data_IF_579609218518
#
_entry.id   IF_579609218518
#
_cell.length_a   1.000
_cell.length_b   1.000
_cell.length_c   1.000
_cell.angle_alpha   90.00
_cell.angle_beta   90.00
_cell.angle_gamma   90.00
#
_symmetry.space_group_name_H-M   'P 1'
#
loop_
_entity.id
_entity.type
_entity.pdbx_description
1 polymer ?
#
# COMPACT_ATOMS: atom_id res chain seq x y z
N UNK A 1 25.82 -12.47 -1.76
CA UNK A 1 25.10 -11.58 -2.93
C UNK A 1 23.63 -11.28 -2.41
N UNK A 2 22.77 -12.31 -2.10
CA UNK A 2 21.50 -11.40 -1.78
C UNK A 2 21.71 -11.25 0.00
N UNK A 3 22.48 -11.61 0.77
CA UNK A 3 22.68 -11.03 2.11
C UNK A 3 23.26 -9.74 2.15
N UNK A 4 23.78 -8.97 1.14
CA UNK A 4 24.16 -7.55 0.87
C UNK A 4 23.05 -6.33 0.72
N UNK A 5 21.64 -7.38 0.23
CA UNK A 5 20.76 -6.30 0.16
C UNK A 5 20.10 -5.69 1.14
N UNK A 6 19.04 -4.98 1.35
CA UNK A 6 18.42 -4.76 1.94
C UNK A 6 17.31 -4.68 2.11
N UNK A 7 16.81 -5.03 3.57
CA UNK A 7 14.91 -5.29 3.48
C UNK A 7 13.98 -4.46 3.43
N UNK A 8 13.17 -4.47 2.81
CA UNK A 8 11.92 -4.00 2.71
C UNK A 8 10.88 -4.49 3.34
N UNK A 9 10.14 -4.44 4.57
CA UNK A 9 8.81 -5.35 4.81
C UNK A 9 7.83 -4.84 4.49
N UNK A 10 6.79 -5.72 3.33
CA UNK A 10 5.51 -5.26 3.13
C UNK A 10 4.44 -5.52 3.46
N UNK A 11 3.87 -5.05 4.31
CA UNK A 11 2.31 -5.78 5.38
C UNK A 11 1.83 -4.70 5.19
N UNK A 12 0.31 -5.04 6.35
CA UNK A 12 -0.51 -3.97 6.59
C UNK A 12 0.08 -3.37 7.19
N UNK A 13 -0.47 -1.38 7.10
CA UNK A 13 -0.17 -0.50 7.81
C UNK A 13 -0.57 -0.47 8.83
N UNK A 14 -2.18 -1.32 9.04
CA UNK A 14 -3.21 -0.81 9.90
C UNK A 14 -3.00 -1.66 11.33
N UNK A 15 -1.80 -2.36 11.57
CA UNK A 15 -0.96 -3.07 12.83
C UNK A 15 0.24 -3.48 12.45
N UNK A 16 0.55 -3.83 13.85
CA UNK A 16 2.30 -4.11 13.94
C UNK A 16 2.48 -5.23 13.30
N UNK A 17 1.12 -6.49 13.67
CA UNK A 17 1.14 -7.64 13.04
C UNK A 17 1.13 -7.78 11.61
N UNK A 18 0.79 -8.92 10.73
CA UNK A 18 0.08 -8.91 9.71
C UNK A 18 -1.28 -8.94 9.51
N UNK A 19 -1.75 -9.16 10.76
CA UNK A 19 -3.09 -8.64 10.61
C UNK A 19 -3.96 -7.72 10.76
N UNK A 20 -4.75 -6.66 9.96
CA UNK A 20 -5.48 -5.64 10.12
C UNK A 20 -6.20 -5.53 11.38
N UNK A 21 -6.55 -6.84 11.86
CA UNK A 21 -7.55 -6.43 12.96
C UNK A 21 -7.14 -6.23 14.30
N UNK A 22 -6.03 -6.75 14.69
CA UNK A 22 -5.15 -6.95 15.64
C UNK A 22 -4.64 -5.20 16.21
N UNK A 23 -4.95 -4.48 16.63
CA UNK A 23 -5.08 -3.38 17.06
C UNK A 23 -3.83 -3.35 18.49
N UNK A 24 -3.41 -2.12 18.58
CA UNK A 24 -2.63 -1.63 19.70
C UNK A 24 -1.18 -2.23 19.79
N UNK A 25 -0.80 -3.24 20.60
CA UNK A 25 0.91 -3.73 20.62
C UNK A 25 -0.06 -5.39 20.68
N UNK A 26 0.12 -6.03 19.55
CA UNK A 26 0.01 -7.35 19.36
C UNK A 26 1.27 -8.21 19.92
N UNK A 27 0.94 -9.21 20.68
CA UNK A 27 2.12 -9.98 21.22
C UNK A 27 1.68 -11.54 20.83
N UNK A 28 2.85 -12.75 20.95
CA UNK A 28 2.54 -14.19 20.53
C UNK A 28 2.34 -14.11 19.33
N UNK A 29 2.63 -13.32 18.15
CA UNK A 29 1.54 -14.07 17.09
C UNK A 29 2.82 -13.98 16.10
N UNK A 30 3.31 -14.74 15.14
CA UNK A 30 3.66 -15.18 13.75
C UNK A 30 3.52 -14.21 12.55
N UNK A 31 4.45 -13.75 12.34
CA UNK A 31 4.83 -13.40 10.82
C UNK A 31 4.51 -14.07 9.79
N UNK A 32 3.25 -13.73 8.72
CA UNK A 32 3.35 -15.50 7.82
C UNK A 32 3.77 -14.52 6.20
N UNK A 33 4.78 -14.77 5.99
CA UNK A 33 5.61 -14.65 4.75
C UNK A 33 5.00 -15.59 3.51
N UNK A 34 4.53 -15.08 2.96
CA UNK A 34 3.73 -15.74 1.75
C UNK A 34 4.82 -15.81 0.11
N UNK A 35 5.35 -14.62 -0.08
CA UNK A 35 6.13 -14.27 -1.01
C UNK A 35 7.45 -13.54 -1.13
N UNK A 36 8.34 -13.67 -1.59
CA UNK A 36 9.84 -12.63 -2.12
C UNK A 36 9.81 -12.14 -3.50
N UNK A 37 10.02 -10.62 -2.91
CA UNK A 37 10.12 -9.91 -4.33
C UNK A 37 11.92 -9.42 -4.15
N UNK A 38 12.63 -9.35 -5.07
CA UNK A 38 13.57 -8.98 -5.66
C UNK A 38 13.85 -8.21 -6.30
N UNK A 39 14.29 -6.98 -5.87
CA UNK A 39 14.36 -5.73 -6.54
C UNK A 39 16.13 -5.80 -6.88
N UNK A 40 16.73 -5.70 -7.50
CA UNK A 40 18.21 -5.84 -7.25
C UNK A 40 18.31 -4.54 -7.93
N UNK A 41 18.14 -3.90 -8.92
CA UNK A 41 18.49 -2.63 -9.11
C UNK A 41 18.31 -1.25 -8.11
N UNK A 42 17.32 -1.59 -6.99
CA UNK A 42 17.28 -0.94 -5.57
C UNK A 42 17.85 -1.73 -4.51
N UNK A 43 19.00 -2.72 -4.75
CA UNK A 43 19.29 -3.21 -3.81
C UNK A 43 18.43 -3.35 -3.00
N UNK A 44 17.43 -4.44 -2.76
CA UNK A 44 15.88 -4.93 -1.80
C UNK A 44 15.96 -6.09 -1.72
N UNK A 45 15.62 -6.86 -0.93
CA UNK A 45 14.98 -7.76 -0.60
C UNK A 45 13.45 -7.46 -0.05
N UNK A 46 12.18 -8.28 -0.53
CA UNK A 46 10.85 -7.27 0.09
C UNK A 46 9.84 -8.92 0.00
N UNK A 47 10.44 -9.14 1.40
CA UNK A 47 9.26 -10.38 1.99
C UNK A 47 7.78 -9.48 2.04
N UNK A 48 7.04 -10.72 1.69
CA UNK A 48 5.20 -10.04 1.32
C UNK A 48 4.60 -10.58 2.59
N UNK A 49 4.23 -10.07 3.60
CA UNK A 49 3.28 -10.59 4.72
C UNK A 49 1.63 -10.26 4.40
N UNK A 50 0.89 -11.10 3.93
CA UNK A 50 -0.40 -10.83 3.48
C UNK A 50 -0.61 -10.42 2.22
N UNK A 51 -2.14 -10.02 1.66
CA UNK A 51 -2.20 -9.15 0.18
C UNK A 51 -1.99 -8.12 0.62
N UNK A 52 -1.63 -7.31 -0.95
CA UNK A 52 -0.98 -5.86 -1.10
C UNK A 52 -1.65 -6.14 -2.44
N UNK A 53 -2.36 -4.23 -2.38
CA UNK A 53 -2.41 -4.38 -3.52
C UNK A 53 -1.41 -3.33 -4.27
N UNK A 54 -1.14 -3.46 -5.42
CA UNK A 54 -0.80 -2.85 -6.35
C UNK A 54 -1.38 -1.69 -6.91
N UNK A 55 -2.57 -1.81 -7.61
CA UNK A 55 -3.52 -0.97 -8.33
C UNK A 55 -4.77 -0.75 -7.37
N UNK A 56 -5.04 0.12 -6.94
CA UNK A 56 -5.93 0.87 -6.76
C UNK A 56 -7.03 0.89 -7.45
N UNK A 57 -8.65 0.31 -7.29
CA UNK A 57 -9.35 0.31 -8.22
C UNK A 57 -10.19 1.62 -7.70
N UNK A 58 -11.44 1.96 -8.93
CA UNK A 58 -12.19 2.95 -8.11
C UNK A 58 -13.40 2.80 -7.49
N UNK A 59 -13.74 3.75 -6.78
CA UNK A 59 -14.89 2.80 -5.86
C UNK A 59 -16.02 3.09 -6.78
N UNK A 60 -17.23 2.81 -5.89
CA UNK A 60 -18.37 2.45 -6.62
C UNK A 60 -18.93 3.96 -7.02
N UNK A 61 -18.99 4.98 -6.15
CA UNK A 61 -19.42 6.44 -6.76
C UNK A 61 -17.64 6.94 -6.65
N UNK A 62 -17.32 6.74 -8.11
CA UNK A 62 -16.09 7.37 -8.40
C UNK A 62 -16.18 9.35 -8.72
N UNK A 63 -14.60 9.96 -7.48
CA UNK A 63 -14.37 11.08 -7.17
C UNK A 63 -14.47 12.00 -8.82
N UNK A 64 -14.06 11.71 -9.80
CA UNK A 64 -14.06 11.86 -11.36
C UNK A 64 -15.50 12.43 -11.87
N UNK A 65 -16.14 11.88 -11.03
CA UNK A 65 -17.82 12.41 -11.81
C UNK A 65 -18.47 13.87 -11.18
N UNK A 66 -17.75 14.49 -10.22
CA UNK A 66 -17.93 15.79 -9.49
C UNK A 66 -16.84 17.03 -10.28
N UNK A 67 -15.91 16.19 -10.83
CA UNK A 67 -14.89 17.39 -11.31
C UNK A 67 -15.04 17.92 -12.74
N UNK A 68 -15.22 19.13 -12.90
CA UNK A 68 -15.99 20.09 -13.43
C UNK A 68 -15.08 21.52 -13.64
N UNK A 69 -14.89 22.12 -14.61
CA UNK A 69 -14.52 23.34 -15.02
C UNK A 69 -15.44 24.08 -15.26
N UNK A 70 -15.19 25.17 -14.58
CA UNK A 70 -15.96 26.93 -14.78
C UNK A 70 -15.53 27.48 -15.63
N UNK A 71 -16.36 27.31 -17.05
CA UNK A 71 -16.28 28.16 -18.29
C UNK A 71 -16.09 29.93 -18.06
N UNK A 72 -16.28 30.30 -17.27
CA UNK A 72 -15.96 31.71 -17.22
C UNK A 72 -15.23 32.55 -16.49
N UNK A 73 -14.66 31.72 -15.15
CA UNK A 73 -13.81 31.46 -14.63
C UNK A 73 -12.47 30.85 -14.50
N UNK A 74 -12.32 29.53 -15.42
CA UNK A 74 -11.08 28.73 -15.24
C UNK A 74 -11.34 27.71 -14.45
N UNK A 75 -11.93 28.08 -13.44
CA UNK A 75 -11.72 26.95 -12.27
C UNK A 75 -12.05 25.89 -12.10
N UNK A 76 -11.53 24.72 -11.65
CA UNK A 76 -11.73 23.37 -11.29
C UNK A 76 -12.77 23.11 -10.11
N UNK A 77 -13.82 22.71 -10.45
CA UNK A 77 -14.27 22.10 -9.21
C UNK A 77 -14.65 20.88 -8.86
N UNK A 78 -14.73 20.16 -7.56
CA UNK A 78 -14.63 18.44 -7.26
C UNK A 78 -13.52 18.26 -7.04
N UNK A 79 -12.19 18.74 -7.09
CA UNK A 79 -10.61 18.09 -6.90
C UNK A 79 -10.06 17.98 -5.69
N UNK A 80 -10.47 18.54 -5.04
CA UNK A 80 -10.41 18.86 -3.39
C UNK A 80 -11.21 19.25 -2.71
#
# INVERSE_FOLDING_TARGET
ELSKLGTCMVKTHLSLSDDPNKKGVPKGWKLFVTKLLIYQGAGFVVPVAGAVKLMPGTSSDPAYRRVDVDTETGKVKGLF
#
